data_IF_990653759091
#
_entry.id   IF_990653759091
#
_cell.length_a   1.000
_cell.length_b   1.000
_cell.length_c   1.000
_cell.angle_alpha   90.00
_cell.angle_beta   90.00
_cell.angle_gamma   90.00
#
_symmetry.space_group_name_H-M   'P 1'
#
loop_
_entity.id
_entity.type
_entity.pdbx_description
1 polymer ?
#
# COMPACT_ATOMS: atom_id res chain seq x y z
N UNK A 1 16.82 6.14 -3.91
CA UNK A 1 17.90 5.69 -4.79
C UNK A 1 17.75 5.16 -6.20
N UNK A 2 16.84 3.56 -5.84
CA UNK A 2 17.03 2.74 -7.22
C UNK A 2 15.83 3.14 -8.04
N UNK A 3 14.99 4.23 -7.96
CA UNK A 3 13.96 5.31 -8.68
C UNK A 3 14.80 6.09 -9.60
N UNK A 4 15.57 6.81 -9.01
CA UNK A 4 16.24 7.79 -9.65
C UNK A 4 17.18 7.18 -10.35
N UNK A 5 18.23 6.04 -10.57
CA UNK A 5 18.86 5.34 -11.09
C UNK A 5 18.13 4.68 -12.41
N UNK A 6 16.87 4.12 -11.81
CA UNK A 6 16.02 3.35 -13.09
C UNK A 6 15.52 4.74 -14.12
N UNK A 7 15.06 6.03 -14.13
CA UNK A 7 14.63 6.68 -14.33
C UNK A 7 16.04 7.76 -15.20
N UNK A 8 17.55 7.90 -14.37
CA UNK A 8 18.46 8.03 -15.27
C UNK A 8 18.67 7.05 -16.35
N UNK A 9 18.65 5.75 -16.36
CA UNK A 9 18.77 4.64 -17.39
C UNK A 9 17.93 5.24 -18.61
N UNK A 10 16.75 4.30 -17.96
CA UNK A 10 15.76 4.45 -18.96
C UNK A 10 14.45 5.82 -19.18
N UNK A 11 14.82 6.67 -18.66
CA UNK A 11 14.00 7.97 -18.68
C UNK A 11 14.45 9.31 -19.35
N UNK A 12 15.95 9.63 -18.91
CA UNK A 12 16.47 10.61 -19.95
C UNK A 12 16.94 10.01 -20.69
N UNK A 13 16.64 11.08 -22.02
CA UNK A 13 16.86 10.83 -23.44
C UNK A 13 17.29 12.35 -23.87
N UNK A 14 17.90 12.03 -24.89
CA UNK A 14 19.11 13.46 -26.25
C UNK A 14 18.17 14.13 -26.37
N UNK A 15 17.63 15.26 -26.55
CA UNK A 15 16.96 16.09 -27.27
C UNK A 15 17.63 17.49 -26.99
N UNK A 16 17.89 18.20 -27.96
CA UNK A 16 17.88 19.63 -27.69
C UNK A 16 16.63 20.68 -27.12
N UNK A 17 15.84 20.43 -27.07
CA UNK A 17 14.17 21.01 -26.74
C UNK A 17 14.33 20.40 -25.24
N UNK A 18 14.91 19.24 -24.51
CA UNK A 18 14.04 18.83 -23.92
C UNK A 18 15.27 19.23 -22.38
N UNK A 19 15.08 19.92 -21.19
CA UNK A 19 15.46 19.73 -19.68
C UNK A 19 15.34 18.89 -18.86
N UNK A 20 16.32 17.87 -17.97
CA UNK A 20 15.26 16.98 -17.21
C UNK A 20 16.50 18.03 -16.20
N UNK A 21 15.62 18.32 -15.06
CA UNK A 21 15.99 18.92 -13.41
C UNK A 21 15.83 17.73 -12.66
N UNK A 22 16.66 17.65 -12.00
CA UNK A 22 17.25 16.39 -11.02
C UNK A 22 17.38 17.33 -9.44
N UNK A 23 16.29 17.61 -9.02
CA UNK A 23 16.18 18.21 -7.70
C UNK A 23 16.09 17.25 -6.22
N UNK A 24 17.47 17.16 -5.62
CA UNK A 24 18.17 16.43 -4.77
C UNK A 24 17.26 17.24 -3.75
N UNK A 25 16.54 17.13 -2.77
CA UNK A 25 15.67 17.55 -1.62
C UNK A 25 16.97 17.29 -0.20
N UNK A 26 17.95 18.07 -0.25
CA UNK A 26 18.71 17.70 0.88
C UNK A 26 19.57 15.79 0.84
N UNK A 27 20.76 16.13 1.08
CA UNK A 27 21.41 14.91 1.40
C UNK A 27 22.42 14.45 0.25
N UNK A 28 23.45 12.86 0.43
CA UNK A 28 23.60 12.75 -1.15
C UNK A 28 23.03 12.18 -1.92
N UNK A 29 23.72 12.35 -3.55
CA UNK A 29 23.07 11.56 -4.32
C UNK A 29 23.91 10.99 -5.40
N UNK A 30 24.38 9.68 -4.88
CA UNK A 30 24.99 8.71 -5.47
C UNK A 30 24.59 8.33 -6.62
N UNK A 31 23.25 8.43 -7.20
CA UNK A 31 23.28 8.14 -9.18
C UNK A 31 23.21 9.15 -9.41
N UNK A 32 23.69 10.06 -9.09
CA UNK A 32 23.77 11.91 -9.62
C UNK A 32 25.16 11.83 -10.17
N UNK A 33 26.30 10.82 -10.24
CA UNK A 33 27.54 10.39 -10.60
C UNK A 33 27.72 9.48 -11.69
N UNK A 34 26.18 9.25 -12.00
CA UNK A 34 26.53 7.77 -12.89
C UNK A 34 25.99 9.02 -14.61
N UNK A 35 26.98 8.33 -15.80
CA UNK A 35 26.98 9.06 -16.69
C UNK A 35 26.01 9.63 -17.30
N UNK A 36 24.64 9.21 -17.48
CA UNK A 36 23.54 9.43 -17.58
C UNK A 36 22.98 11.08 -16.70
N UNK A 37 23.34 11.17 -15.53
CA UNK A 37 23.33 12.55 -15.20
C UNK A 37 24.64 13.35 -15.71
N UNK A 38 25.31 13.17 -16.61
CA UNK A 38 26.18 13.62 -16.79
C UNK A 38 26.00 14.27 -18.55
N UNK A 39 24.91 13.91 -18.87
CA UNK A 39 24.55 14.59 -20.10
C UNK A 39 24.03 16.01 -20.02
N UNK A 40 24.85 16.89 -21.29
CA UNK A 40 23.95 18.16 -21.66
C UNK A 40 22.65 18.49 -21.16
N UNK A 41 21.54 18.42 -21.11
CA UNK A 41 21.06 18.55 -20.97
C UNK A 41 20.25 17.81 -19.72
N UNK A 42 20.87 17.46 -18.89
CA UNK A 42 20.64 17.28 -17.31
C UNK A 42 21.53 18.33 -16.44
N UNK A 43 20.09 18.68 -15.39
CA UNK A 43 20.61 19.71 -14.51
C UNK A 43 20.47 19.02 -13.02
N UNK A 44 21.56 18.96 -12.25
CA UNK A 44 21.28 18.19 -11.16
C UNK A 44 21.30 20.00 -9.70
N UNK A 45 20.02 19.88 -9.38
CA UNK A 45 19.98 21.01 -8.25
C UNK A 45 19.98 20.40 -6.88
N UNK A 46 20.71 21.25 -5.96
CA UNK A 46 20.67 20.77 -4.57
C UNK A 46 20.38 21.45 -3.94
N UNK A 47 18.95 21.04 -3.05
CA UNK A 47 18.54 22.38 -2.08
C UNK A 47 18.58 21.60 -0.55
N UNK A 48 18.10 22.75 0.26
CA UNK A 48 17.29 22.31 1.28
C UNK A 48 15.85 21.26 1.21
N UNK A 49 15.74 20.48 1.66
CA UNK A 49 14.53 19.69 1.96
C UNK A 49 13.62 20.70 2.65
N UNK A 50 12.59 21.39 1.95
CA UNK A 50 11.70 22.39 2.29
C UNK A 50 10.90 22.72 1.11
N UNK A 51 9.64 22.42 1.06
CA UNK A 51 8.46 22.53 0.53
C UNK A 51 8.23 21.39 -0.48
N UNK A 52 8.35 19.95 0.15
CA UNK A 52 8.26 18.63 -0.09
C UNK A 52 8.49 18.51 -1.74
N UNK A 53 7.62 17.43 -2.55
CA UNK A 53 7.53 18.05 -4.08
C UNK A 53 7.14 19.57 -4.91
N UNK A 54 6.13 19.40 -4.57
CA UNK A 54 5.86 20.73 -5.05
C UNK A 54 6.54 22.24 -5.13
N UNK A 55 7.05 21.80 -3.81
CA UNK A 55 7.98 23.31 -3.69
C UNK A 55 9.70 22.85 -4.75
N UNK A 56 9.74 21.69 -4.64
CA UNK A 56 11.05 21.18 -5.54
C UNK A 56 10.56 21.59 -7.01
N UNK A 57 9.40 21.43 -7.70
CA UNK A 57 8.84 21.87 -8.73
C UNK A 57 8.94 23.69 -9.02
N UNK A 58 8.34 24.06 -7.87
CA UNK A 58 8.39 25.62 -7.79
C UNK A 58 10.01 25.94 -7.85
N UNK A 59 10.82 25.76 -7.29
CA UNK A 59 12.54 26.15 -7.40
C UNK A 59 12.96 26.17 -8.87
N UNK A 60 12.45 24.98 -9.45
CA UNK A 60 12.91 24.48 -11.07
C UNK A 60 12.54 25.97 -11.52
N UNK A 61 10.64 26.14 -11.81
CA UNK A 61 10.02 27.09 -12.63
C UNK A 61 10.78 28.35 -12.68
N UNK A 62 10.95 28.89 -10.79
CA UNK A 62 12.07 30.05 -10.65
C UNK A 62 13.15 29.97 -11.09
N UNK A 63 13.65 29.14 -11.36
CA UNK A 63 15.30 29.09 -11.76
C UNK A 63 14.92 29.64 -13.35
N UNK A 64 14.16 28.71 -14.19
CA UNK A 64 13.67 29.16 -15.27
C UNK A 64 13.13 30.50 -15.82
N UNK A 65 12.70 31.19 -14.79
CA UNK A 65 12.41 32.75 -14.84
C UNK A 65 13.25 33.64 -14.53
N UNK A 66 14.08 32.83 -14.07
CA UNK A 66 15.34 33.62 -13.39
C UNK A 66 16.15 34.43 -15.22
N UNK A 67 16.48 32.77 -15.31
CA UNK A 67 17.54 32.43 -16.91
C UNK A 67 16.82 33.09 -17.57
N UNK A 68 15.24 33.55 -17.95
CA UNK A 68 14.69 33.76 -19.07
C UNK A 68 13.98 32.62 -19.59
N UNK A 69 14.17 31.69 -19.39
CA UNK A 69 14.04 30.21 -20.31
C UNK A 69 12.35 29.65 -19.78
N UNK A 70 11.61 30.13 -18.84
CA UNK A 70 10.38 30.15 -18.88
C UNK A 70 9.23 30.61 -20.11
N UNK A 71 9.39 31.13 -20.62
CA UNK A 71 8.67 32.23 -21.60
C UNK A 71 8.66 30.93 -22.95
N UNK A 72 9.85 30.18 -22.87
CA UNK A 72 9.97 29.33 -24.18
C UNK A 72 9.67 28.24 -23.88
N UNK A 73 8.75 28.03 -22.07
CA UNK A 73 8.70 26.79 -22.08
C UNK A 73 7.29 25.71 -22.66
N UNK A 74 7.21 25.18 -23.41
CA UNK A 74 6.05 24.30 -24.19
C UNK A 74 4.82 23.72 -23.36
N UNK A 75 5.64 22.78 -22.40
CA UNK A 75 5.67 21.63 -21.23
C UNK A 75 6.50 21.47 -20.55
N UNK A 76 5.83 21.36 -18.92
CA UNK A 76 6.30 21.34 -18.15
C UNK A 76 5.74 19.69 -17.14
N UNK A 77 6.82 18.63 -17.30
CA UNK A 77 6.69 17.83 -16.60
C UNK A 77 7.59 17.74 -14.99
N UNK A 78 6.32 17.38 -14.46
CA UNK A 78 6.71 17.16 -12.76
C UNK A 78 6.36 15.36 -11.93
N UNK A 79 7.88 14.96 -12.03
CA UNK A 79 7.57 13.75 -11.24
C UNK A 79 7.99 13.74 -9.55
N UNK A 80 7.94 13.33 -8.96
CA UNK A 80 8.55 12.71 -7.16
C UNK A 80 9.28 11.94 -7.30
N UNK A 81 10.31 11.74 -6.35
CA UNK A 81 11.01 10.67 -6.13
C UNK A 81 10.46 9.14 -5.77
N UNK A 82 9.18 9.27 -5.42
CA UNK A 82 8.66 7.96 -5.39
C UNK A 82 7.96 7.16 -6.39
N UNK A 83 8.19 7.68 -7.17
CA UNK A 83 7.40 7.08 -8.55
C UNK A 83 8.95 6.21 -9.13
N UNK A 84 8.58 4.88 -9.89
CA UNK A 84 9.41 4.46 -11.04
C UNK A 84 9.14 4.76 -11.99
N UNK A 85 9.67 4.57 -13.22
CA UNK A 85 9.38 4.57 -14.48
C UNK A 85 10.52 5.45 -15.59
N UNK A 86 9.90 6.09 -16.34
CA UNK A 86 9.15 5.34 -17.36
C UNK A 86 9.04 3.67 -17.54
N UNK A 87 8.04 3.27 -17.36
CA UNK A 87 7.46 2.41 -18.67
C UNK A 87 7.00 2.31 -19.61
N UNK A 88 7.60 2.04 -20.94
CA UNK A 88 7.06 1.87 -22.16
C UNK A 88 6.93 0.30 -22.89
N UNK A 89 5.91 -0.08 -23.53
CA UNK A 89 6.00 -1.03 -23.70
C UNK A 89 7.11 -1.15 -25.21
N UNK A 90 7.58 -2.34 -25.34
CA UNK A 90 9.05 -2.64 -26.69
C UNK A 90 8.69 -1.78 -27.48
N UNK A 91 7.54 -1.64 -28.28
CA UNK A 91 7.20 -1.07 -29.86
C UNK A 91 7.01 0.47 -29.60
N UNK A 92 6.71 0.88 -27.92
CA UNK A 92 7.13 2.27 -28.02
C UNK A 92 8.42 2.65 -27.44
N UNK A 93 9.37 1.83 -26.78
CA UNK A 93 10.69 2.11 -26.00
C UNK A 93 11.19 3.29 -26.81
N UNK A 94 11.04 3.30 -28.37
CA UNK A 94 12.36 4.34 -28.94
C UNK A 94 11.58 5.65 -28.87
N UNK A 95 10.26 5.99 -28.19
CA UNK A 95 9.62 7.10 -28.51
C UNK A 95 10.16 7.52 -27.14
N UNK A 96 10.26 9.48 -27.49
CA UNK A 96 10.00 9.92 -25.34
C UNK A 96 9.01 9.10 -24.83
N UNK A 97 9.54 9.40 -23.55
CA UNK A 97 7.78 9.11 -22.80
C UNK A 97 6.86 10.02 -22.67
N UNK A 98 7.48 11.37 -22.52
CA UNK A 98 6.63 12.41 -22.84
C UNK A 98 5.77 12.63 -23.89
N UNK A 99 5.55 11.32 -24.69
CA UNK A 99 5.30 11.64 -26.15
C UNK A 99 3.67 10.89 -25.61
N UNK A 100 3.61 10.39 -24.31
CA UNK A 100 1.86 9.61 -24.10
C UNK A 100 1.34 10.79 -23.38
N UNK A 101 1.73 11.87 -22.57
CA UNK A 101 1.20 12.84 -22.00
C UNK A 101 1.18 13.72 -23.41
N UNK A 102 1.65 14.11 -23.87
CA UNK A 102 1.36 15.00 -25.41
C UNK A 102 0.45 15.04 -26.09
N UNK A 103 -0.29 13.20 -26.26
CA UNK A 103 -0.74 13.41 -26.90
C UNK A 103 -2.57 13.59 -26.22
N UNK A 104 -2.68 13.61 -25.36
CA UNK A 104 -3.93 14.15 -24.24
C UNK A 104 -3.83 15.74 -24.22
N UNK A 105 -3.18 16.36 -24.74
CA UNK A 105 -3.02 17.93 -24.44
C UNK A 105 -3.86 18.28 -25.79
N UNK A 106 -4.74 18.37 -25.92
CA UNK A 106 -6.23 18.84 -27.23
C UNK A 106 -7.03 19.67 -26.13
N UNK A 107 -7.56 20.25 -27.45
CA UNK A 107 -8.84 21.49 -27.03
C UNK A 107 -8.25 22.17 -25.97
N UNK A 108 -8.77 22.44 -24.90
CA UNK A 108 -8.62 23.52 -23.79
C UNK A 108 -7.71 22.65 -22.89
N UNK A 109 -7.21 21.19 -22.30
CA UNK A 109 -6.93 20.60 -22.01
C UNK A 109 -5.40 21.31 -21.21
N UNK A 110 -4.48 21.50 -19.87
CA UNK A 110 -3.88 22.22 -19.41
C UNK A 110 -3.06 21.45 -18.34
N UNK A 111 -3.74 20.38 -18.05
CA UNK A 111 -2.93 19.35 -17.15
C UNK A 111 -3.08 17.93 -17.49
N UNK A 112 -2.37 17.11 -17.46
CA UNK A 112 -2.66 15.86 -17.87
C UNK A 112 -1.66 15.04 -16.51
N UNK A 113 -2.75 14.20 -16.00
CA UNK A 113 -1.94 13.26 -14.62
C UNK A 113 -1.95 12.26 -15.10
N UNK A 114 -0.79 10.94 -14.73
CA UNK A 114 -0.14 9.83 -14.59
C UNK A 114 -1.96 9.17 -14.26
N UNK A 115 -2.83 9.60 -13.19
CA UNK A 115 -4.00 9.03 -12.38
C UNK A 115 -4.63 10.51 -11.65
N UNK A 116 -5.90 9.72 -11.87
CA UNK A 116 -7.08 10.78 -11.28
C UNK A 116 -7.63 10.26 -10.54
N UNK A 117 -8.30 10.96 -9.30
CA UNK A 117 -8.77 10.53 -7.87
C UNK A 117 -10.56 11.75 -7.89
N UNK A 118 -11.87 11.08 -8.09
CA UNK A 118 -12.52 11.77 -7.09
C UNK A 118 -12.57 12.33 -5.55
N UNK A 119 -12.58 13.49 -4.79
CA UNK A 119 -12.84 13.26 -3.86
C UNK A 119 -14.02 13.79 -3.17
N UNK A 120 -14.61 13.03 -2.57
CA UNK A 120 -15.54 12.87 -1.33
C UNK A 120 -15.69 14.74 -0.95
N UNK A 121 -17.28 14.72 -0.51
CA UNK A 121 -17.53 16.43 -0.34
C UNK A 121 -17.17 16.72 1.09
N UNK A 122 -16.71 15.90 1.94
CA UNK A 122 -15.99 15.96 3.08
C UNK A 122 -14.46 16.17 2.83
N UNK A 123 -13.89 15.93 2.02
CA UNK A 123 -12.72 15.95 1.86
C UNK A 123 -12.56 17.58 1.97
N UNK A 124 -11.13 17.89 2.76
CA UNK A 124 -10.52 19.05 2.64
C UNK A 124 -10.11 19.62 1.11
N UNK A 125 -9.83 18.75 0.04
CA UNK A 125 -9.70 19.18 -0.96
C UNK A 125 -10.62 19.70 -1.55
N UNK A 126 -12.08 19.60 -1.51
CA UNK A 126 -13.28 19.84 -2.11
C UNK A 126 -13.67 18.67 -2.55
N UNK A 127 -15.21 18.39 -3.08
CA UNK A 127 -15.50 17.30 -3.86
C UNK A 127 -14.75 17.53 -5.33
N UNK A 128 -14.50 16.60 -6.14
CA UNK A 128 -14.81 16.04 -7.56
C UNK A 128 -12.86 16.04 -7.92
N UNK A 129 -12.80 15.60 -9.28
CA UNK A 129 -11.83 15.24 -9.80
C UNK A 129 -10.36 15.88 -9.35
N UNK A 130 -9.42 15.20 -9.26
CA UNK A 130 -8.41 15.71 -8.81
C UNK A 130 -7.15 14.64 -9.24
N UNK A 131 -5.92 15.64 -10.18
CA UNK A 131 -4.83 14.61 -10.59
C UNK A 131 -4.10 14.30 -9.25
N UNK A 132 -3.83 12.91 -9.57
CA UNK A 132 -2.63 12.47 -8.35
C UNK A 132 -1.25 13.42 -8.77
N UNK A 133 -0.27 13.75 -7.04
CA UNK A 133 0.46 14.85 -7.94
C UNK A 133 1.71 13.92 -8.01
N UNK A 134 2.12 12.80 -7.85
CA UNK A 134 3.30 11.96 -8.08
C UNK A 134 4.15 11.82 -9.72
N UNK A 135 2.96 12.10 -10.84
CA UNK A 135 3.14 11.83 -11.97
C UNK A 135 1.92 12.88 -12.75
N UNK A 136 2.54 14.25 -13.71
CA UNK A 136 1.92 14.78 -14.02
C UNK A 136 2.49 16.15 -15.18
N UNK A 137 1.87 16.56 -16.20
CA UNK A 137 2.02 17.38 -17.28
C UNK A 137 1.47 18.56 -17.03
N UNK A 138 1.62 19.84 -17.67
CA UNK A 138 1.06 20.89 -17.93
C UNK A 138 1.79 22.04 -19.07
N UNK A 139 0.67 22.22 -19.86
CA UNK A 139 0.84 22.76 -20.75
C UNK A 139 1.43 24.75 -20.55
N UNK A 140 1.84 25.39 -21.24
CA UNK A 140 2.43 26.80 -20.62
C UNK A 140 1.46 27.27 -20.32
N UNK A 141 0.39 27.43 -20.42
CA UNK A 141 -0.80 28.40 -19.84
C UNK A 141 -1.64 27.30 -18.28
N UNK A 142 -1.10 26.33 -18.12
CA UNK A 142 -1.50 25.54 -17.23
C UNK A 142 -0.09 25.78 -16.29
N UNK A 143 0.86 25.66 -16.42
CA UNK A 143 2.05 26.54 -15.33
C UNK A 143 1.46 27.69 -15.32
N UNK A 144 0.84 28.96 -15.83
CA UNK A 144 0.71 30.13 -15.83
C UNK A 144 -0.37 30.17 -14.45
N UNK A 145 -1.71 29.46 -15.09
CA UNK A 145 -2.67 28.85 -14.15
C UNK A 145 -2.17 28.77 -12.45
N UNK A 146 -1.11 27.66 -12.56
CA UNK A 146 -0.64 26.75 -11.09
C UNK A 146 0.05 27.64 -10.51
N UNK A 147 0.81 28.45 -11.09
CA UNK A 147 2.06 29.27 -10.20
C UNK A 147 0.94 30.64 -9.87
N UNK A 148 -0.13 31.50 -10.56
CA UNK A 148 -1.01 32.24 -9.71
C UNK A 148 -1.82 31.47 -8.85
N UNK A 149 -1.83 30.49 -8.57
CA UNK A 149 -2.74 29.92 -7.75
C UNK A 149 -1.86 29.78 -6.61
N UNK A 150 -0.67 29.64 -6.34
CA UNK A 150 0.42 29.40 -5.46
C UNK A 150 0.68 27.82 -5.29
N UNK A 151 0.30 26.84 -6.65
CA UNK A 151 0.33 25.05 -6.53
C UNK A 151 2.08 24.77 -5.98
N UNK A 152 2.70 25.83 -7.03
CA UNK A 152 4.14 25.65 -6.28
C UNK A 152 5.02 26.57 -5.25
N UNK A 153 4.16 27.27 -4.37
CA UNK A 153 4.86 27.44 -3.37
C UNK A 153 5.53 26.29 -2.48
N UNK A 154 6.30 26.58 -1.82
CA UNK A 154 7.18 25.61 -0.64
C UNK A 154 6.72 25.83 0.78
N UNK A 155 5.04 24.80 0.48
CA UNK A 155 4.56 24.94 1.96
C UNK A 155 5.07 24.07 3.21
N UNK A 156 4.80 24.31 3.71
CA UNK A 156 5.61 23.41 5.48
C UNK A 156 5.21 22.51 5.80
N UNK A 157 4.13 22.25 5.68
CA UNK A 157 3.75 21.07 6.04
C UNK A 157 3.16 20.10 4.87
N UNK A 158 3.49 18.37 4.93
CA UNK A 158 2.65 17.77 4.25
C UNK A 158 1.04 18.20 3.90
N UNK A 159 0.22 18.56 4.81
CA UNK A 159 -1.21 18.65 4.35
C UNK A 159 -1.23 19.81 3.70
N UNK A 160 -0.28 20.94 3.89
CA UNK A 160 -1.05 22.12 3.11
C UNK A 160 -0.24 22.04 1.80
N UNK A 161 0.86 21.03 1.28
CA UNK A 161 1.70 20.51 0.50
C UNK A 161 0.30 20.02 -0.64
N UNK A 162 -0.39 18.90 -0.18
CA UNK A 162 -1.41 18.35 -0.01
C UNK A 162 -2.20 19.07 -1.00
N UNK A 163 -3.12 19.86 -0.11
CA UNK A 163 -4.35 20.51 -0.17
C UNK A 163 -4.17 21.90 -1.06
N UNK A 164 -2.90 22.59 -1.30
CA UNK A 164 -3.01 23.67 -2.06
C UNK A 164 -1.36 23.39 -3.16
N UNK A 165 -1.23 22.21 -3.11
CA UNK A 165 -0.38 22.08 -4.24
C UNK A 165 -1.35 20.75 -5.11
N UNK A 166 -1.05 19.49 -4.77
CA UNK A 166 -1.91 18.28 -5.18
C UNK A 166 -3.43 18.89 -6.13
N UNK A 167 -4.26 19.13 -4.56
CA UNK A 167 -5.63 19.05 -4.93
C UNK A 167 -5.94 20.42 -5.69
N UNK A 168 -5.09 21.56 -5.25
CA UNK A 168 -4.76 23.04 -5.61
C UNK A 168 -4.44 23.45 -7.12
N UNK A 169 -3.78 21.80 -7.52
CA UNK A 169 -3.18 22.38 -9.11
C UNK A 169 -4.58 22.04 -9.73
N UNK A 170 -5.28 20.93 -9.51
CA UNK A 170 -6.63 20.75 -10.51
C UNK A 170 -7.94 21.88 -10.79
N UNK A 171 -7.58 22.14 -9.00
CA UNK A 171 -8.97 23.29 -8.90
C UNK A 171 -8.27 24.87 -9.43
N UNK A 172 -6.59 24.62 -9.75
CA UNK A 172 -6.06 26.31 -10.28
C UNK A 172 -7.00 26.18 -12.06
N UNK A 173 -6.26 24.78 -12.01
CA UNK A 173 -6.73 24.33 -14.19
C UNK A 173 -8.25 24.75 -13.60
N UNK A 174 -8.78 24.19 -13.15
CA UNK A 174 -10.68 24.63 -13.16
C UNK A 174 -11.13 26.10 -13.15
N UNK A 175 -10.57 26.63 -12.34
CA UNK A 175 -10.91 28.34 -12.28
C UNK A 175 -10.87 29.15 -13.23
N UNK A 176 -9.46 28.63 -14.27
CA UNK A 176 -9.07 29.54 -15.06
C UNK A 176 -9.62 29.11 -16.52
N UNK A 177 -10.65 28.17 -15.91
CA UNK A 177 -11.66 27.83 -17.58
C UNK A 177 -10.78 26.69 -18.41
N UNK A 178 -9.87 26.38 -17.45
CA UNK A 178 -8.88 24.98 -18.48
C UNK A 178 -9.93 23.80 -18.15
N UNK A 179 -9.16 22.65 -18.74
CA UNK A 179 -9.53 21.33 -18.69
C UNK A 179 -8.23 20.33 -18.25
N UNK A 180 -8.67 19.49 -17.73
CA UNK A 180 -7.65 18.27 -17.20
C UNK A 180 -7.65 17.04 -17.99
N UNK A 181 -6.46 15.88 -17.92
CA UNK A 181 -6.96 14.76 -18.48
C UNK A 181 -6.09 13.82 -17.95
N UNK A 182 -6.50 12.05 -18.14
CA UNK A 182 -5.63 11.40 -17.49
C UNK A 182 -4.78 10.05 -18.15
N UNK A 183 -4.14 10.01 -18.09
CA UNK A 183 -3.68 8.19 -18.21
C UNK A 183 -4.16 7.05 -18.67
N UNK A 184 -4.75 6.85 -17.63
CA UNK A 184 -5.89 6.20 -17.24
C UNK A 184 -7.19 5.73 -18.34
N UNK A 185 -6.90 4.43 -18.27
CA UNK A 185 -7.88 4.31 -19.79
C UNK A 185 -9.79 3.84 -18.90
N UNK A 186 -9.46 4.31 -17.92
CA UNK A 186 -10.72 4.10 -17.11
C UNK A 186 -10.61 5.69 -16.85
N UNK A 187 -11.66 6.43 -17.09
CA UNK A 187 -11.44 8.22 -17.12
C UNK A 187 -11.26 8.89 -17.98
N UNK A 188 -11.36 8.35 -19.38
CA UNK A 188 -10.55 8.83 -20.86
C UNK A 188 -11.99 9.62 -20.67
N UNK A 189 -11.66 11.08 -20.68
CA UNK A 189 -12.49 12.21 -20.63
C UNK A 189 -12.00 13.38 -20.52
N UNK A 190 -12.05 14.44 -21.42
CA UNK A 190 -11.44 16.08 -20.76
C UNK A 190 -12.43 16.34 -19.18
N UNK A 191 -11.73 16.37 -18.68
CA UNK A 191 -12.28 17.01 -17.26
C UNK A 191 -12.33 18.71 -16.87
N UNK A 192 -13.39 19.40 -16.80
CA UNK A 192 -13.18 20.22 -16.37
C UNK A 192 -14.50 20.74 -15.48
N UNK A 193 -15.43 21.99 -15.07
CA UNK A 193 -16.14 22.34 -14.11
C UNK A 193 -17.30 22.19 -14.80
N UNK A 194 -17.68 21.59 -15.54
CA UNK A 194 -19.04 21.55 -16.76
C UNK A 194 -19.69 19.90 -16.11
N UNK A 195 -18.63 18.96 -16.43
CA UNK A 195 -18.48 18.22 -16.77
C UNK A 195 -17.97 17.03 -14.98
N UNK A 196 -17.19 17.41 -14.47
CA UNK A 196 -16.60 17.35 -13.04
C UNK A 196 -17.66 16.04 -12.36
N UNK A 197 -17.47 15.00 -12.32
CA UNK A 197 -17.65 14.20 -11.53
C UNK A 197 -17.73 14.33 -9.83
N UNK A 198 -18.72 14.43 -8.84
CA UNK A 198 -18.77 14.75 -7.43
C UNK A 198 -18.58 13.25 -6.95
N UNK A 199 -18.80 12.05 -7.48
CA UNK A 199 -18.40 10.66 -7.43
C UNK A 199 -17.64 10.14 -8.93
N UNK A 200 -16.19 9.41 -8.39
CA UNK A 200 -15.89 8.42 -9.35
C UNK A 200 -14.71 7.37 -8.38
N UNK A 201 -14.46 6.56 -9.10
CA UNK A 201 -13.64 5.61 -7.73
C UNK A 201 -13.75 5.40 -6.74
N UNK A 202 -15.05 5.24 -6.25
CA UNK A 202 -15.55 5.06 -5.00
C UNK A 202 -14.51 6.02 -3.61
N UNK A 203 -14.19 7.10 -4.95
CA UNK A 203 -13.18 7.94 -3.63
C UNK A 203 -11.94 7.56 -2.92
N UNK A 204 -11.51 6.58 -4.13
CA UNK A 204 -10.31 5.88 -3.52
C UNK A 204 -9.09 6.10 -4.30
N UNK A 205 -8.27 7.12 -4.43
CA UNK A 205 -6.76 7.15 -4.90
C UNK A 205 -6.70 5.66 -5.74
N UNK A 206 -6.85 5.70 -7.02
CA UNK A 206 -6.47 4.63 -8.06
C UNK A 206 -4.95 4.52 -7.66
N UNK A 207 -4.16 5.22 -7.34
CA UNK A 207 -2.58 5.22 -6.88
C UNK A 207 -2.82 3.81 -5.77
N UNK A 208 -3.98 2.86 -5.03
CA UNK A 208 -3.82 2.18 -4.46
C UNK A 208 -3.84 0.71 -4.93
N UNK A 209 -3.31 -0.34 -4.41
CA UNK A 209 -3.16 -1.87 -5.11
C UNK A 209 -4.60 -1.87 -4.42
N UNK A 210 -5.72 -2.45 -6.14
CA UNK A 210 -6.79 -3.24 -6.27
C UNK A 210 -8.07 -1.61 -5.81
N UNK A 211 -7.80 -0.78 -6.32
CA UNK A 211 -8.44 0.89 -6.44
C UNK A 211 -8.86 0.76 -7.71
N UNK A 212 -9.02 0.12 -8.90
CA UNK A 212 -9.20 0.57 -10.07
C UNK A 212 -10.28 -0.63 -10.29
N UNK A 213 -11.36 -0.72 -9.24
CA UNK A 213 -12.67 -1.77 -9.66
C UNK A 213 -12.06 -3.28 -9.62
N UNK A 214 -10.95 -3.30 -8.39
CA UNK A 214 -10.39 -4.21 -8.09
C UNK A 214 -9.44 -5.00 -9.23
N UNK A 215 -8.43 -3.91 -9.78
CA UNK A 215 -7.36 -4.16 -10.29
C UNK A 215 -6.34 -3.10 -10.09
N UNK A 216 -4.90 -3.36 -10.41
CA UNK A 216 -4.30 -2.29 -10.40
C UNK A 216 -3.30 -1.56 -11.31
N UNK A 217 -3.27 0.18 -10.92
CA UNK A 217 -2.99 0.33 -12.52
C UNK A 217 -1.44 -0.37 -13.18
N UNK A 218 -1.58 -0.63 -14.36
CA UNK A 218 -0.50 -1.37 -15.10
C UNK A 218 0.36 -0.55 -15.41
N UNK A 219 1.77 -0.62 -15.53
CA UNK A 219 2.59 -0.10 -15.59
C UNK A 219 2.98 1.11 -16.98
N UNK A 220 2.53 -0.32 -18.13
CA UNK A 220 2.36 0.86 -19.27
C UNK A 220 0.96 1.40 -19.76
N UNK A 221 0.38 1.53 -18.83
CA UNK A 221 -0.83 2.63 -18.75
C UNK A 221 -0.91 3.70 -18.75
N UNK A 222 0.24 4.12 -17.03
CA UNK A 222 0.61 5.78 -16.41
C UNK A 222 1.47 5.87 -16.13
N UNK A 223 2.66 4.78 -17.08
CA UNK A 223 3.62 5.24 -17.22
C UNK A 223 4.84 5.36 -16.16
N UNK A 224 4.41 5.95 -14.84
CA UNK A 224 4.96 6.26 -13.89
C UNK A 224 4.28 5.56 -12.96
N UNK A 225 5.02 4.55 -11.68
CA UNK A 225 4.34 3.96 -10.73
C UNK A 225 4.40 4.33 -9.67
N UNK A 226 3.56 4.31 -8.62
CA UNK A 226 3.78 5.08 -7.09
C UNK A 226 4.80 3.37 -6.81
N UNK A 227 5.77 3.63 -6.48
CA UNK A 227 6.40 2.44 -6.20
C UNK A 227 6.55 2.56 -4.18
N UNK A 228 6.27 3.07 -3.29
CA UNK A 228 5.76 3.34 -2.41
C UNK A 228 4.93 2.81 -1.54
N UNK A 229 3.90 2.94 -1.86
CA UNK A 229 2.55 2.17 -1.37
C UNK A 229 2.09 0.90 -2.22
N UNK A 230 3.35 0.27 -2.46
CA UNK A 230 2.96 -1.50 -2.93
C UNK A 230 2.37 -1.22 -3.78
N UNK A 231 1.76 -0.72 -4.86
CA UNK A 231 1.39 -0.52 -5.39
C UNK A 231 1.57 -1.20 -6.94
N UNK A 232 1.29 -2.05 -7.52
CA UNK A 232 2.08 -3.46 -8.54
C UNK A 232 3.36 -3.69 -8.03
N UNK A 233 3.47 -3.44 -6.73
CA UNK A 233 5.09 -3.92 -6.56
C UNK A 233 6.02 -4.85 -6.97
N UNK A 234 5.09 -6.26 -7.00
CA UNK A 234 5.87 -7.23 -7.57
C UNK A 234 5.87 -7.46 -9.30
N UNK A 235 4.64 -6.48 -9.86
CA UNK A 235 4.97 -6.03 -11.38
C UNK A 235 5.91 -5.45 -11.70
N UNK A 236 5.94 -4.07 -11.25
CA UNK A 236 6.79 -2.81 -11.15
C UNK A 236 8.30 -3.06 -11.46
N UNK A 237 8.87 -3.98 -10.17
CA UNK A 237 10.52 -4.75 -9.85
C UNK A 237 10.56 -5.70 -11.22
N UNK A 238 9.13 -6.35 -11.65
CA UNK A 238 9.72 -7.67 -12.91
C UNK A 238 9.67 -7.10 -14.09
N UNK A 239 9.09 -5.46 -14.16
CA UNK A 239 9.10 -4.64 -15.49
C UNK A 239 10.53 -4.06 -15.18
N UNK A 240 10.74 -3.62 -14.04
CA UNK A 240 12.30 -2.57 -14.45
C UNK A 240 13.36 -3.86 -14.51
N UNK A 241 12.99 -5.48 -14.07
CA UNK A 241 14.03 -6.26 -14.32
C UNK A 241 14.05 -6.30 -16.04
N UNK A 242 12.89 -6.48 -16.58
CA UNK A 242 12.42 -7.22 -18.14
C UNK A 242 13.16 -5.62 -18.68
N UNK A 243 13.17 -4.52 -18.54
CA UNK A 243 14.11 -3.31 -19.13
C UNK A 243 15.61 -3.27 -18.78
N UNK A 244 15.94 -3.39 -17.89
CA UNK A 244 17.47 -3.47 -17.60
C UNK A 244 17.89 -5.13 -17.91
N UNK A 245 17.23 -5.78 -18.20
CA UNK A 245 18.23 -7.01 -18.68
C UNK A 245 17.09 -8.01 -19.75
N UNK A 246 16.23 -7.26 -20.80
CA UNK A 246 15.72 -8.51 -21.62
C UNK A 246 16.06 -9.67 -21.97
N UNK A 247 17.15 -9.75 -22.21
CA UNK A 247 17.54 -11.00 -22.40
C UNK A 247 18.02 -11.94 -21.35
N UNK A 248 18.04 -11.44 -19.93
CA UNK A 248 18.46 -12.47 -18.82
C UNK A 248 17.76 -13.50 -18.62
N UNK A 249 17.96 -14.54 -18.18
CA UNK A 249 17.50 -16.12 -18.40
C UNK A 249 16.75 -15.93 -16.99
N UNK A 250 15.21 -16.42 -17.02
CA UNK A 250 14.29 -16.54 -16.06
C UNK A 250 15.00 -16.25 -14.77
N UNK A 251 14.78 -15.54 -13.62
CA UNK A 251 15.10 -15.08 -11.93
C UNK A 251 15.30 -16.27 -11.42
N UNK A 252 16.27 -17.11 -11.23
CA UNK A 252 16.00 -18.61 -10.21
C UNK A 252 15.27 -18.43 -8.96
N UNK A 253 14.74 -17.36 -8.70
CA UNK A 253 13.91 -17.30 -7.93
C UNK A 253 12.47 -16.01 -8.24
N UNK A 254 11.80 -16.67 -9.46
CA UNK A 254 10.48 -16.38 -9.66
C UNK A 254 9.42 -16.78 -9.06
N UNK A 255 9.68 -17.42 -8.34
CA UNK A 255 9.04 -17.70 -6.52
C UNK A 255 8.83 -17.13 -5.81
N UNK A 256 9.90 -16.44 -5.02
CA UNK A 256 10.05 -15.25 -4.65
C UNK A 256 9.44 -14.06 -5.41
N UNK A 257 8.68 -13.49 -6.34
CA UNK A 257 8.02 -12.62 -6.87
C UNK A 257 6.81 -13.03 -7.34
N UNK A 258 6.08 -14.18 -7.32
CA UNK A 258 5.10 -15.28 -7.63
C UNK A 258 4.96 -15.07 -6.34
N UNK A 259 4.98 -15.20 -4.85
CA UNK A 259 5.04 -14.90 -3.77
C UNK A 259 4.34 -13.81 -3.47
N UNK A 260 4.95 -12.59 -4.18
CA UNK A 260 4.38 -11.15 -3.80
C UNK A 260 3.04 -11.44 -4.70
N UNK A 261 2.59 -11.96 -5.59
CA UNK A 261 1.05 -12.00 -6.66
C UNK A 261 0.43 -13.01 -6.17
N UNK A 262 0.69 -13.95 -5.23
CA UNK A 262 -0.41 -14.63 -4.87
C UNK A 262 -0.05 -14.01 -2.76
N UNK A 263 0.79 -13.59 -2.73
CA UNK A 263 0.59 -12.35 -1.38
C UNK A 263 -1.02 -12.32 -1.27
N UNK A 264 -1.56 -13.03 -0.74
CA UNK A 264 -3.17 -12.80 -0.06
C UNK A 264 -2.86 -11.93 1.05
N UNK A 265 -1.82 -11.27 1.46
CA UNK A 265 -1.91 -10.18 2.14
C UNK A 265 -1.82 -8.55 1.39
N UNK A 266 -2.11 -8.25 -0.18
CA UNK A 266 -1.64 -7.41 -0.39
C UNK A 266 -3.33 -6.83 -1.19
N UNK A 267 -4.07 -7.71 -1.99
CA UNK A 267 -5.50 -7.80 -2.35
C UNK A 267 -6.33 -8.44 -2.52
N UNK A 268 -7.59 -9.46 -2.28
CA UNK A 268 -8.14 -10.09 -2.92
C UNK A 268 -8.78 -9.57 -4.15
N UNK A 269 -8.26 -10.01 -5.20
CA UNK A 269 -8.94 -10.35 -6.51
C UNK A 269 -9.11 -11.46 -7.20
N UNK A 270 -10.24 -11.94 -7.00
CA UNK A 270 -10.98 -13.89 -7.74
C UNK A 270 -10.40 -13.39 -8.77
N UNK A 271 -9.78 -14.75 -9.61
CA UNK A 271 -10.37 -15.22 -10.28
C UNK A 271 -11.13 -16.39 -10.80
N UNK A 272 -11.78 -16.36 -11.65
CA UNK A 272 -13.08 -17.52 -11.24
C UNK A 272 -12.50 -18.91 -11.40
N UNK A 273 -13.07 -19.66 -10.42
CA UNK A 273 -13.73 -21.00 -10.90
C UNK A 273 -12.68 -21.92 -11.25
N UNK A 274 -12.10 -22.50 -10.36
CA UNK A 274 -12.59 -24.21 -9.76
C UNK A 274 -12.25 -24.14 -8.49
N UNK A 275 -13.88 -24.58 -8.26
CA UNK A 275 -14.23 -24.64 -6.49
C UNK A 275 -13.59 -24.87 -5.20
N UNK A 276 -13.45 -23.89 -4.59
CA UNK A 276 -13.28 -23.91 -3.02
C UNK A 276 -14.14 -22.95 -2.73
N UNK A 277 -14.72 -23.48 -1.57
CA UNK A 277 -16.04 -22.31 -0.49
C UNK A 277 -15.67 -21.08 -0.63
N UNK A 278 -16.22 -19.99 -0.34
CA UNK A 278 -15.67 -18.79 -0.02
C UNK A 278 -15.39 -18.47 1.52
N UNK A 279 -14.07 -18.26 1.74
CA UNK A 279 -13.65 -17.69 2.83
C UNK A 279 -14.67 -16.70 3.78
N UNK A 280 -15.25 -15.63 3.20
CA UNK A 280 -16.42 -15.36 4.16
C UNK A 280 -17.13 -16.32 5.22
N UNK A 281 -16.82 -17.76 5.03
CA UNK A 281 -17.50 -18.48 5.86
C UNK A 281 -16.73 -19.16 7.31
N UNK A 282 -15.52 -19.62 7.42
CA UNK A 282 -14.14 -19.50 7.95
C UNK A 282 -14.25 -18.50 9.23
N UNK A 283 -13.53 -19.01 10.43
CA UNK A 283 -13.09 -18.62 11.60
C UNK A 283 -11.64 -18.55 11.42
N UNK A 284 -11.15 -17.59 12.34
CA UNK A 284 -9.72 -17.70 12.91
C UNK A 284 -9.70 -17.61 13.84
N UNK A 285 -8.85 -18.41 14.37
CA UNK A 285 -8.14 -18.77 15.99
C UNK A 285 -6.79 -18.49 15.96
N UNK A 286 -6.35 -17.23 16.29
CA UNK A 286 -5.16 -16.88 16.77
C UNK A 286 -4.34 -17.31 18.18
N UNK A 287 -3.65 -18.07 18.08
CA UNK A 287 -3.12 -18.30 19.59
C UNK A 287 -1.68 -18.38 19.42
N UNK A 288 -1.15 -17.17 20.70
CA UNK A 288 0.24 -17.07 20.60
C UNK A 288 0.65 -17.37 21.97
N UNK A 289 1.94 -18.07 22.01
CA UNK A 289 2.33 -18.65 23.14
C UNK A 289 3.75 -18.51 22.56
N UNK A 290 4.59 -18.10 24.07
CA UNK A 290 5.48 -17.39 24.59
C UNK A 290 6.38 -18.80 25.08
N UNK A 291 7.37 -18.71 26.02
CA UNK A 291 8.41 -19.79 27.21
C UNK A 291 6.92 -20.07 28.15
N UNK A 292 6.74 -20.70 28.27
CA UNK A 292 5.95 -20.94 29.40
C UNK A 292 7.07 -21.30 31.08
N UNK A 293 6.06 -20.20 31.65
CA UNK A 293 6.67 -20.04 33.15
C UNK A 293 6.48 -21.50 33.83
N UNK A 294 5.04 -21.94 33.74
CA UNK A 294 4.30 -23.23 34.59
C UNK A 294 4.35 -24.45 33.90
N UNK A 295 4.63 -25.41 34.89
CA UNK A 295 3.31 -26.96 34.00
C UNK A 295 2.13 -26.44 33.74
N UNK A 296 1.49 -25.60 34.44
CA UNK A 296 0.26 -25.00 34.41
C UNK A 296 0.47 -24.93 32.29
N UNK A 297 0.61 -23.93 32.27
CA UNK A 297 0.90 -23.78 31.03
C UNK A 297 1.78 -24.61 29.78
N UNK A 298 2.29 -25.25 30.38
CA UNK A 298 2.88 -26.79 28.94
C UNK A 298 1.48 -27.53 29.14
N UNK A 299 0.75 -27.73 30.12
CA UNK A 299 -0.47 -28.39 30.20
C UNK A 299 -1.45 -28.08 29.22
N UNK A 300 -2.09 -26.04 29.12
CA UNK A 300 -2.71 -25.90 28.75
C UNK A 300 -2.58 -25.60 27.10
N UNK A 301 -1.22 -25.96 26.54
CA UNK A 301 -0.74 -25.80 25.24
C UNK A 301 -0.66 -27.03 24.90
N UNK A 302 -0.08 -28.32 25.78
CA UNK A 302 -0.48 -29.67 25.19
C UNK A 302 -2.49 -30.03 24.97
N UNK A 303 -2.86 -29.77 25.68
CA UNK A 303 -4.42 -29.69 25.55
C UNK A 303 -4.72 -29.09 24.67
N UNK A 304 -4.59 -27.97 24.64
CA UNK A 304 -4.70 -26.92 22.88
C UNK A 304 -4.32 -27.54 21.65
N UNK A 305 -3.16 -28.16 22.05
CA UNK A 305 -2.46 -28.78 20.30
C UNK A 305 -3.41 -30.39 20.18
N UNK A 306 -3.82 -30.77 21.26
CA UNK A 306 -4.65 -32.11 21.15
C UNK A 306 -5.91 -32.03 20.55
N UNK A 307 -6.59 -30.85 20.95
CA UNK A 307 -8.12 -30.38 20.63
C UNK A 307 -7.64 -29.75 18.93
N UNK A 308 -6.82 -29.51 18.46
CA UNK A 308 -6.43 -29.04 16.90
C UNK A 308 -7.01 -29.82 16.29
N UNK A 309 -7.94 -29.82 15.18
CA UNK A 309 -8.01 -30.90 13.81
C UNK A 309 -8.44 -30.11 12.62
N UNK A 310 -8.03 -31.01 11.56
CA UNK A 310 -8.02 -30.24 10.34
C UNK A 310 -9.37 -29.94 10.28
N UNK A 311 -9.56 -28.91 9.74
CA UNK A 311 -11.28 -28.04 9.22
C UNK A 311 -10.94 -27.46 8.49
N UNK A 312 -12.43 -27.43 7.51
CA UNK A 312 -12.74 -26.55 6.41
C UNK A 312 -13.43 -25.21 7.14
N UNK A 313 -13.86 -25.12 8.33
CA UNK A 313 -14.43 -24.11 8.56
C UNK A 313 -13.75 -22.97 9.91
N UNK A 314 -12.02 -23.79 10.16
CA UNK A 314 -11.42 -22.86 10.97
C UNK A 314 -9.91 -22.98 10.82
N UNK A 315 -9.84 -21.85 10.30
CA UNK A 315 -8.35 -21.95 10.41
C UNK A 315 -7.45 -21.34 11.84
N UNK A 316 -6.03 -21.91 12.00
CA UNK A 316 -5.45 -21.85 13.07
C UNK A 316 -4.40 -20.94 13.00
N UNK A 317 -4.35 -19.72 13.50
CA UNK A 317 -2.99 -19.05 13.50
C UNK A 317 -2.34 -19.34 14.50
N UNK A 318 -1.10 -20.23 14.78
CA UNK A 318 0.17 -19.83 15.80
C UNK A 318 1.31 -19.45 15.73
N UNK A 319 1.15 -18.30 16.95
CA UNK A 319 2.15 -17.26 16.63
C UNK A 319 3.20 -17.98 17.73
N UNK A 320 4.44 -18.65 17.29
CA UNK A 320 5.24 -18.87 18.67
C UNK A 320 6.29 -18.48 19.02
N UNK A 321 7.03 -18.19 19.97
CA UNK A 321 8.30 -17.77 20.90
C UNK A 321 9.05 -18.54 21.11
N UNK A 322 9.14 -19.52 21.43
CA UNK A 322 9.83 -20.39 22.48
C UNK A 322 10.05 -21.54 21.23
N UNK A 323 11.31 -22.01 21.33
CA UNK A 323 12.06 -22.97 20.38
C UNK A 323 11.37 -24.19 20.82
N UNK A 324 11.10 -24.85 22.04
CA UNK A 324 10.77 -25.88 22.10
C UNK A 324 9.06 -26.02 22.13
N UNK A 325 8.21 -25.28 22.45
CA UNK A 325 6.79 -25.26 22.01
C UNK A 325 7.17 -25.27 21.01
N UNK A 326 7.77 -24.60 19.67
CA UNK A 326 7.82 -24.90 17.93
C UNK A 326 7.97 -25.82 18.00
N UNK A 327 8.94 -26.83 18.58
CA UNK A 327 9.17 -28.41 18.54
C UNK A 327 8.24 -29.07 18.60
N UNK A 328 7.27 -28.52 19.90
CA UNK A 328 6.10 -29.52 20.46
C UNK A 328 5.20 -29.47 19.21
N UNK A 329 5.03 -28.29 18.26
CA UNK A 329 3.90 -28.12 17.42
C UNK A 329 4.02 -29.46 16.08
N UNK A 330 5.97 -29.07 15.84
CA UNK A 330 6.23 -30.23 15.25
C UNK A 330 6.48 -31.54 15.04
N UNK A 331 7.05 -31.89 16.50
CA UNK A 331 6.92 -33.00 16.67
C UNK A 331 5.42 -33.85 16.76
N UNK A 332 4.11 -33.06 16.90
CA UNK A 332 2.93 -32.92 16.57
C UNK A 332 2.23 -33.03 15.75
N UNK A 333 3.14 -32.65 14.49
CA UNK A 333 2.77 -32.76 13.29
C UNK A 333 1.68 -31.61 12.73
N UNK A 334 1.17 -30.85 13.60
CA UNK A 334 0.31 -30.02 13.92
C UNK A 334 0.51 -28.52 12.17
N UNK A 335 1.55 -28.38 12.20
CA UNK A 335 1.79 -27.52 10.68
C UNK A 335 1.99 -28.02 9.83
N UNK A 336 1.69 -29.11 9.17
CA UNK A 336 0.92 -30.31 8.40
C UNK A 336 -0.15 -30.12 8.04
N UNK A 337 -1.14 -29.64 8.97
CA UNK A 337 -2.32 -29.36 8.49
C UNK A 337 -2.85 -28.59 7.71
N UNK A 338 -3.60 -28.76 6.97
CA UNK A 338 -3.85 -27.55 5.70
C UNK A 338 -4.33 -26.60 6.67
N UNK A 339 -4.93 -25.95 7.53
CA UNK A 339 -5.78 -25.65 8.08
C UNK A 339 -5.22 -24.87 9.50
N UNK A 340 -3.66 -25.21 9.49
CA UNK A 340 -2.68 -24.61 10.85
C UNK A 340 -1.68 -23.57 9.90
N UNK A 341 -1.34 -22.69 10.30
CA UNK A 341 -0.33 -21.69 9.79
C UNK A 341 0.61 -21.54 11.55
N UNK A 342 1.72 -21.92 11.35
CA UNK A 342 2.33 -21.56 12.03
C UNK A 342 3.67 -20.27 11.85
N UNK A 343 3.71 -18.85 13.19
CA UNK A 343 4.73 -17.86 12.64
C UNK A 343 5.70 -18.31 13.83
N UNK A 344 7.17 -18.24 13.48
CA UNK A 344 8.16 -18.22 14.87
C UNK A 344 8.12 -16.71 14.68
N UNK A 345 8.34 -15.98 16.06
CA UNK A 345 8.47 -15.34 16.22
C UNK A 345 9.39 -14.66 17.32
N UNK A 346 10.69 -14.37 16.69
CA UNK A 346 12.03 -14.09 17.71
C UNK A 346 11.90 -12.67 18.02
N UNK A 347 11.51 -11.61 17.64
CA UNK A 347 11.02 -10.08 17.96
C UNK A 347 10.86 -10.06 20.04
N UNK A 348 12.13 -9.22 20.67
CA UNK A 348 12.12 -9.21 21.78
C UNK A 348 11.39 -8.22 22.12
N UNK A 349 10.97 -7.13 21.23
CA UNK A 349 10.46 -5.79 21.60
C UNK A 349 8.83 -5.73 22.06
N UNK A 350 8.18 -7.13 22.02
CA UNK A 350 6.64 -6.85 22.40
C UNK A 350 6.57 -7.31 23.68
N UNK A 351 5.76 -6.60 24.65
CA UNK A 351 5.29 -6.38 25.85
C UNK A 351 4.08 -7.41 26.22
N UNK A 352 3.39 -7.61 24.92
CA UNK A 352 2.02 -8.37 25.03
C UNK A 352 2.06 -9.86 24.35
N UNK A 353 1.70 -10.67 24.31
CA UNK A 353 1.11 -11.75 23.53
C UNK A 353 -0.34 -11.51 22.50
N UNK A 354 -0.82 -10.59 23.23
CA UNK A 354 -2.41 -9.79 22.84
C UNK A 354 -1.29 -9.16 21.51
N UNK A 355 -0.77 -7.86 21.82
CA UNK A 355 -0.09 -7.01 21.05
C UNK A 355 0.43 -7.94 20.10
N UNK A 356 1.37 -8.61 19.87
CA UNK A 356 1.96 -9.37 18.67
C UNK A 356 0.99 -9.98 18.15
N UNK A 357 -0.25 -10.28 18.29
CA UNK A 357 -1.10 -11.48 17.77
C UNK A 357 -1.74 -10.31 17.14
N UNK A 358 -2.27 -9.04 17.15
CA UNK A 358 -2.86 -7.74 16.58
C UNK A 358 -1.71 -7.50 15.89
N UNK A 359 -0.31 -7.22 16.20
CA UNK A 359 0.66 -6.96 15.14
C UNK A 359 1.04 -8.10 13.96
N UNK A 360 1.19 -8.64 13.89
CA UNK A 360 0.86 -10.06 13.16
C UNK A 360 0.09 -9.82 12.22
N UNK A 361 -1.13 -9.67 12.38
CA UNK A 361 -2.99 -9.61 12.32
C UNK A 361 -2.66 -8.37 10.94
N UNK A 362 -2.32 -6.97 11.53
CA UNK A 362 -1.68 -5.33 10.86
C UNK A 362 -1.29 -6.07 9.97
N UNK A 363 -0.21 -6.64 10.06
CA UNK A 363 0.77 -6.91 9.18
C UNK A 363 0.88 -8.32 7.62
N UNK A 364 -1.03 -8.59 8.31
CA UNK A 364 -1.39 -9.82 7.29
C UNK A 364 -2.90 -9.51 7.15
N UNK A 365 -2.99 -8.91 6.06
CA UNK A 365 -4.14 -8.64 5.33
C UNK A 365 -4.86 -9.69 5.23
N UNK A 366 -4.32 -11.27 5.13
CA UNK A 366 -5.30 -12.26 4.82
C UNK A 366 -6.59 -12.34 6.10
N UNK A 367 -6.03 -11.91 7.04
CA UNK A 367 -6.39 -12.50 8.05
C UNK A 367 -7.58 -11.75 8.25
N UNK A 368 -7.49 -10.57 7.80
CA UNK A 368 -8.65 -9.34 7.46
C UNK A 368 -9.75 -9.98 7.33
N UNK A 369 -9.88 -10.99 6.08
CA UNK A 369 -11.22 -11.35 5.37
C UNK A 369 -12.00 -12.80 6.24
N UNK A 370 -11.68 -12.78 7.38
CA UNK A 370 -12.09 -13.59 8.06
C UNK A 370 -13.50 -12.67 9.00
N UNK A 371 -14.15 -13.51 8.73
CA UNK A 371 -15.80 -12.79 9.93
C UNK A 371 -15.28 -12.90 11.04
N UNK A 372 -14.98 -13.79 11.73
CA UNK A 372 -14.93 -14.17 13.22
C UNK A 372 -13.02 -14.35 13.63
N UNK A 373 -12.74 -14.28 14.76
CA UNK A 373 -11.93 -14.18 15.26
C UNK A 373 -11.67 -14.47 16.60
N UNK A 374 -11.11 -15.38 17.06
CA UNK A 374 -10.41 -15.83 18.46
C UNK A 374 -9.34 -15.90 18.98
N UNK A 375 -9.12 -14.97 19.93
CA UNK A 375 -7.53 -14.91 20.59
C UNK A 375 -7.18 -15.38 21.53
N UNK A 376 -6.59 -16.31 21.62
CA UNK A 376 -6.40 -17.46 23.05
C UNK A 376 -4.50 -16.90 23.00
N UNK A 377 -4.49 -16.77 24.14
CA UNK A 377 -2.55 -16.71 24.91
C UNK A 377 -2.41 -17.62 25.70
N UNK A 378 -1.32 -18.09 26.04
CA UNK A 378 -1.02 -19.08 26.80
C UNK A 378 -1.37 -18.85 28.26
N UNK A 379 -1.51 -18.02 28.82
CA UNK A 379 -2.81 -17.80 29.62
C UNK A 379 -4.38 -18.17 29.83
N UNK A 380 -4.56 -18.23 28.62
CA UNK A 380 -6.03 -18.66 28.58
C UNK A 380 -6.02 -19.83 29.09
N UNK A 381 -6.23 -20.21 30.60
CA UNK A 381 -7.44 -21.36 31.33
C UNK A 381 -8.50 -21.17 30.65
N UNK A 382 -8.90 -22.24 30.16
CA UNK A 382 -10.67 -22.36 28.79
C UNK A 382 -11.37 -22.03 29.94
N UNK A 383 -12.71 -22.91 30.09
CA UNK A 383 -13.28 -22.74 30.99
C UNK A 383 -13.15 -23.24 31.86
N UNK A 384 -11.84 -24.17 32.10
CA UNK A 384 -11.37 -25.16 32.99
C UNK A 384 -11.32 -24.53 34.05
N UNK A 385 -12.36 -24.22 35.00
CA UNK A 385 -12.69 -23.58 36.26
C UNK A 385 -13.32 -25.63 36.44
N UNK A 386 -13.63 -26.32 35.78
CA UNK A 386 -14.41 -27.57 36.17
C UNK A 386 -13.77 -28.84 35.56
N UNK A 387 -13.01 -29.64 36.52
CA UNK A 387 -12.73 -31.01 36.32
C UNK A 387 -13.51 -32.07 36.03
N UNK A 388 -15.17 -31.70 35.30
CA UNK A 388 -16.06 -32.13 35.16
C UNK A 388 -16.90 -31.88 33.65
N UNK A 389 -17.20 -32.96 32.59
CA UNK A 389 -17.63 -33.08 31.96
C UNK A 389 -17.18 -33.07 30.40
N UNK A 390 -16.91 -33.57 30.01
CA UNK A 390 -16.33 -33.66 27.83
C UNK A 390 -16.98 -33.08 26.80
N UNK A 391 -17.46 -31.90 27.58
CA UNK A 391 -18.07 -30.94 26.58
C UNK A 391 -17.09 -30.18 25.73
N UNK A 392 -16.78 -30.70 24.87
CA UNK A 392 -16.14 -29.73 23.38
C UNK A 392 -16.50 -28.24 23.48
N UNK A 393 -15.52 -27.62 24.24
CA UNK A 393 -16.17 -26.26 24.26
C UNK A 393 -15.72 -25.45 23.26
N UNK A 394 -15.30 -25.45 22.22
CA UNK A 394 -15.44 -25.02 20.82
C UNK A 394 -16.86 -25.20 19.99
N UNK A 395 -17.62 -26.19 19.97
CA UNK A 395 -18.94 -26.32 19.56
C UNK A 395 -19.60 -26.23 20.75
N UNK A 396 -19.52 -25.78 22.29
CA UNK A 396 -20.50 -24.88 22.91
C UNK A 396 -20.35 -23.21 22.59
N UNK A 397 -19.19 -23.01 22.08
CA UNK A 397 -18.65 -21.26 21.54
C UNK A 397 -19.67 -21.33 20.33
N UNK A 398 -19.56 -22.24 19.62
CA UNK A 398 -20.16 -22.16 18.23
C UNK A 398 -21.55 -22.18 18.40
N UNK A 399 -22.24 -23.03 19.10
CA UNK A 399 -23.61 -23.07 19.36
C UNK A 399 -24.76 -21.91 20.42
N UNK A 400 -23.48 -21.18 20.84
CA UNK A 400 -23.93 -19.62 21.39
C UNK A 400 -23.74 -18.83 20.11
N UNK A 401 -22.96 -18.27 19.48
CA UNK A 401 -22.67 -17.56 18.71
C UNK A 401 -23.95 -17.82 17.47
N UNK A 402 -23.52 -19.37 16.97
CA UNK A 402 -24.90 -19.64 16.15
C UNK A 402 -26.51 -18.73 16.33
N UNK A 403 -27.14 -18.20 17.25
CA UNK A 403 -28.14 -17.54 18.66
C UNK A 403 -28.26 -16.29 18.35
N UNK A 404 -26.95 -15.48 18.02
CA UNK A 404 -26.83 -14.07 18.55
C UNK A 404 -25.95 -13.66 17.29
N UNK A 405 -26.60 -13.01 16.64
CA UNK A 405 -25.96 -12.20 15.69
C UNK A 405 -25.45 -10.56 15.73
N UNK A 406 -24.67 -10.74 17.25
CA UNK A 406 -24.22 -9.66 17.45
C UNK A 406 -22.54 -9.83 18.04
N UNK A 407 -21.04 -9.05 17.49
CA UNK A 407 -19.90 -8.72 17.71
C UNK A 407 -20.07 -9.11 19.36
N UNK A 408 -19.88 -9.86 20.17
CA UNK A 408 -19.23 -9.94 21.59
C UNK A 408 -18.11 -10.07 21.70
N UNK A 409 -17.74 -9.10 22.66
CA UNK A 409 -16.47 -9.23 23.29
C UNK A 409 -16.26 -10.08 24.47
N UNK A 410 -15.60 -10.89 24.73
CA UNK A 410 -15.60 -11.54 25.92
C UNK A 410 -14.06 -11.63 26.58
N UNK A 411 -14.11 -10.94 27.74
CA UNK A 411 -12.80 -10.62 28.25
C UNK A 411 -12.91 -11.52 29.50
N UNK A 412 -12.24 -12.55 29.54
CA UNK A 412 -11.95 -13.17 30.86
C UNK A 412 -10.88 -12.76 31.53
N UNK A 413 -10.80 -11.65 32.70
CA UNK A 413 -9.92 -11.15 33.22
C UNK A 413 -9.87 -11.97 34.28
N UNK A 414 -8.79 -12.84 35.03
CA UNK A 414 -8.50 -13.66 36.06
C UNK A 414 -7.73 -12.74 36.84
N UNK A 415 -8.02 -12.10 37.58
CA UNK A 415 -7.52 -11.48 38.91
C UNK A 415 -7.20 -12.77 40.24
N UNK A 416 -5.88 -13.15 40.60
CA UNK A 416 -5.52 -13.53 41.80
C UNK A 416 -4.02 -13.00 41.88
N UNK A 417 -4.47 -12.33 43.25
CA UNK A 417 -3.06 -11.85 44.15
C UNK A 417 -1.29 -11.90 43.68
N UNK A 418 -1.18 -10.66 43.81
CA UNK A 418 0.23 -9.70 43.98
C UNK A 418 1.10 -9.75 42.69
N UNK A 419 0.12 -8.76 41.69
CA UNK A 419 1.35 -7.85 40.72
C UNK A 419 1.07 -8.85 39.45
N UNK A 420 0.20 -8.59 38.27
CA UNK A 420 0.90 -8.87 37.09
C UNK A 420 -0.31 -7.55 36.19
N UNK A 421 0.05 -7.02 34.93
CA UNK A 421 -1.40 -6.39 34.31
C UNK A 421 -2.02 -6.73 33.79
N UNK A 422 -3.52 -6.47 32.97
CA UNK A 422 -4.69 -6.88 33.08
C UNK A 422 -4.52 -7.58 31.02
N UNK A 423 -3.74 -8.66 31.02
CA UNK A 423 -3.24 -9.22 30.08
C UNK A 423 -4.58 -10.12 29.94
N UNK A 424 -5.62 -9.53 28.90
CA UNK A 424 -6.52 -10.62 28.18
C UNK A 424 -6.27 -11.68 27.90
N UNK A 425 -6.56 -13.32 28.43
CA UNK A 425 -6.09 -14.51 28.17
C UNK A 425 -6.74 -14.77 27.04
N UNK A 426 -7.98 -14.20 26.82
CA UNK A 426 -8.78 -14.71 26.07
C UNK A 426 -9.67 -13.69 25.18
N UNK A 427 -10.07 -13.57 23.95
CA UNK A 427 -11.28 -12.87 23.51
C UNK A 427 -11.58 -13.30 21.44
N UNK A 428 -12.52 -12.79 22.08
CA UNK A 428 -13.35 -13.05 20.52
C UNK A 428 -14.00 -11.70 20.32
N UNK A 429 -13.85 -11.74 18.99
CA UNK A 429 -14.57 -10.29 18.05
C UNK A 429 -14.76 -10.37 16.30
N UNK A 430 -15.81 -10.11 16.05
CA UNK A 430 -15.64 -9.61 14.60
C UNK A 430 -14.92 -8.93 13.65
N UNK A 431 -14.89 -8.73 12.36
CA UNK A 431 -14.63 -7.90 11.75
C UNK A 431 -14.57 -6.44 12.37
N UNK A 432 -15.42 -5.79 12.81
CA UNK A 432 -15.73 -4.63 13.09
C UNK A 432 -14.61 -4.09 14.39
N UNK A 433 -15.18 -4.86 15.31
CA UNK A 433 -14.43 -5.04 16.84
C UNK A 433 -12.44 -5.21 16.23
N UNK A 434 -12.64 -6.37 15.56
CA UNK A 434 -11.38 -6.01 15.28
C UNK A 434 -10.33 -5.12 14.00
N UNK A 435 -11.31 -4.18 13.62
CA UNK A 435 -10.96 -2.94 13.09
C UNK A 435 -10.74 -2.23 13.69
N UNK A 436 -11.59 -1.90 14.93
CA UNK A 436 -11.22 -1.14 16.32
C UNK A 436 -10.02 -1.08 16.88
N UNK A 437 -10.24 -2.48 17.38
CA UNK A 437 -8.65 -2.90 17.80
C UNK A 437 -7.12 -2.71 17.42
N UNK A 438 -7.00 -2.67 15.72
CA UNK A 438 -6.16 -2.43 15.33
C UNK A 438 -5.81 -0.73 15.11
N UNK A 439 -6.91 -0.28 15.33
CA UNK A 439 -6.13 1.67 15.09
C UNK A 439 -6.05 1.89 16.67
#
# INVERSE_FOLDING_TARGET
MRNLEFFLRHGVFDDPNTLFFIVINGGHCTPCRMREAARSNVHIEKRENYGHDFGAHGYVLNYLEIHGLLARLKRFYCLNASVRGPFLPKYARKRPWTTVFDALFRDNVAAVGASLVCLPKEDAGGPGARLEGFAFALSDEGVRAARRAGVFRPYRTKRETILYGEFGLTDAIFRAGLSVDTLMTKYQRIWNTSNEMVSCNRHVFPSRSGAVDGIDLHPYEIVFVKAQWHMSYPYMLLYSEWMDRPDAPEPSDLATYYYFQHDDRVHPIEAPRVASPPIGQKKLVVVSWDRPASTIEWDNIKYFMEHIRPSDKIDYLLIVRDAQVAKLVHDSRLDEYPNVQMILDDSKDITSLCLQGLSVLRMNSRYMSYNFFVFITQHARGPIGAQNGGINWLQELESRHMKQNGGLLFSFIHTIADSLQPDPSFFCTDHRGLTFLLR
#
